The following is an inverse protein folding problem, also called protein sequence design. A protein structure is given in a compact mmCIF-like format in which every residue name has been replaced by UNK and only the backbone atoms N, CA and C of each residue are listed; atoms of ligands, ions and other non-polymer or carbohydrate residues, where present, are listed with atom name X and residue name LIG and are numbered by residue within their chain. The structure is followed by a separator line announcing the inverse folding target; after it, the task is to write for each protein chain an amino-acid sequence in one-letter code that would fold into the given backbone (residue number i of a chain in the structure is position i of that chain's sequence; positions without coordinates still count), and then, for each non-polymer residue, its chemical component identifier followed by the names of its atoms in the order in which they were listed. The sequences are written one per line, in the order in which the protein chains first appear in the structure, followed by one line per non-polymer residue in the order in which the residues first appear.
data_IF_263254766327
#
_entry.id   IF_263254766327
#
_cell.length_a   1.000
_cell.length_b   1.000
_cell.length_c   1.000
_cell.angle_alpha   90.00
_cell.angle_beta   90.00
_cell.angle_gamma   90.00
#
_symmetry.space_group_name_H-M   'P 1'
#
loop_
_entity.id
_entity.type
_entity.pdbx_description
1 polymer ?
#
# COMPACT_ATOMS: atom_id res chain seq x y z
N UNK A 1 16.50 21.26 2.08
CA UNK A 1 15.71 20.09 0.99
C UNK A 1 14.63 19.50 1.30
N UNK A 2 13.78 19.94 1.34
CA UNK A 2 12.62 18.57 1.57
C UNK A 2 12.39 17.60 0.79
N UNK A 3 13.10 16.36 1.36
CA UNK A 3 12.72 15.23 0.73
C UNK A 3 11.44 14.52 0.92
N UNK A 4 10.73 14.72 -0.28
CA UNK A 4 9.56 13.62 -0.43
C UNK A 4 9.72 13.09 -0.04
N UNK A 5 9.17 12.14 1.45
CA UNK A 5 9.03 11.06 1.79
C UNK A 5 7.79 10.84 1.42
N UNK A 6 7.57 9.10 0.02
CA UNK A 6 6.73 8.17 -0.33
C UNK A 6 6.03 7.99 0.80
N UNK A 7 4.50 8.13 0.54
CA UNK A 7 3.77 7.40 1.62
C UNK A 7 3.32 6.11 0.99
N UNK A 8 2.95 4.85 1.89
CA UNK A 8 2.54 4.03 1.40
C UNK A 8 1.61 3.18 2.40
N UNK A 9 0.46 3.27 1.48
CA UNK A 9 -0.64 3.00 2.47
C UNK A 9 -1.32 1.58 2.07
N UNK A 10 -1.24 0.45 3.00
CA UNK A 10 -1.74 -0.86 2.83
C UNK A 10 -3.20 -1.05 3.48
N UNK A 11 -4.25 -1.07 2.31
CA UNK A 11 -5.56 -1.82 3.40
C UNK A 11 -5.95 -3.15 3.20
N UNK A 12 -5.84 -3.74 4.65
CA UNK A 12 -6.21 -5.34 4.89
C UNK A 12 -7.43 -6.25 5.56
N UNK A 13 -7.45 -6.81 5.08
CA UNK A 13 -8.34 -7.61 5.90
C UNK A 13 -8.04 -8.93 7.08
N UNK A 14 -6.93 -8.11 8.07
CA UNK A 14 -6.46 -9.65 8.54
C UNK A 14 -6.78 -11.29 8.16
N UNK A 15 -6.42 -11.16 6.80
CA UNK A 15 -6.38 -12.67 6.26
C UNK A 15 -5.02 -12.75 6.11
N UNK A 16 -4.54 -13.94 5.84
CA UNK A 16 -3.30 -14.66 5.61
C UNK A 16 -2.74 -13.69 4.13
N UNK A 17 -3.58 -13.56 3.33
CA UNK A 17 -3.05 -12.62 2.12
C UNK A 17 -2.75 -11.63 2.11
N UNK A 18 -3.25 -10.33 3.30
CA UNK A 18 -3.21 -9.47 3.89
C UNK A 18 -1.81 -9.32 4.45
N UNK A 19 -1.43 -10.42 5.70
CA UNK A 19 -0.50 -10.59 6.34
C UNK A 19 1.16 -10.49 5.26
N UNK A 20 0.47 -11.38 4.00
CA UNK A 20 1.70 -11.58 3.39
C UNK A 20 2.26 -10.54 2.54
N UNK A 21 1.24 -9.94 2.00
CA UNK A 21 1.04 -8.45 1.41
C UNK A 21 1.97 -7.08 2.18
N UNK A 22 1.23 -7.32 2.91
CA UNK A 22 2.13 -6.45 4.49
C UNK A 22 3.81 -6.39 4.64
N UNK A 23 3.92 -7.92 4.89
CA UNK A 23 5.40 -7.70 4.79
C UNK A 23 6.02 -7.89 3.70
N UNK A 24 5.71 -8.13 2.95
CA UNK A 24 6.17 -8.00 1.60
C UNK A 24 6.10 -6.41 0.88
N UNK A 25 5.39 -5.68 1.48
CA UNK A 25 5.72 -4.21 0.87
C UNK A 25 6.68 -3.75 2.06
N UNK A 26 6.66 -4.13 3.68
CA UNK A 26 8.10 -3.51 4.70
C UNK A 26 8.81 -3.77 4.17
N UNK A 27 9.18 -5.06 3.41
CA UNK A 27 10.46 -5.84 3.17
C UNK A 27 11.35 -4.75 1.71
N UNK A 28 10.22 -4.41 0.79
CA UNK A 28 11.16 -3.85 -0.32
C UNK A 28 10.14 -2.18 -0.13
N UNK A 29 9.67 -1.54 1.10
CA UNK A 29 9.71 -0.59 1.40
C UNK A 29 11.35 0.59 1.48
N UNK A 30 11.11 1.63 0.82
CA UNK A 30 12.83 2.57 1.17
C UNK A 30 12.64 2.98 2.35
N UNK A 31 13.99 3.37 2.90
CA UNK A 31 13.77 3.93 4.30
C UNK A 31 13.99 5.11 5.00
N UNK A 32 12.63 5.56 3.80
CA UNK A 32 12.68 7.09 4.28
C UNK A 32 10.98 6.94 3.48
N UNK A 33 10.33 5.69 3.21
CA UNK A 33 9.28 5.52 2.84
C UNK A 33 8.58 5.46 4.20
N UNK A 34 7.02 6.30 4.76
CA UNK A 34 6.27 6.23 5.50
C UNK A 34 5.04 5.12 4.91
N UNK A 35 5.09 4.09 6.01
CA UNK A 35 4.22 3.12 6.07
C UNK A 35 2.91 2.72 6.69
N UNK A 36 1.54 3.61 6.61
CA UNK A 36 0.35 3.37 7.03
C UNK A 36 -0.47 1.87 6.59
N UNK A 37 -0.76 1.37 7.90
CA UNK A 37 -1.76 0.09 8.07
C UNK A 37 -3.15 -0.05 7.86
N UNK A 38 -3.83 0.46 7.19
CA UNK A 38 -5.54 0.57 7.35
C UNK A 38 -5.91 -1.33 7.39
N UNK A 39 -6.23 -1.82 8.74
CA UNK A 39 -7.13 -3.12 8.91
C UNK A 39 -8.56 -2.74 8.98
N UNK A 40 -9.57 -3.64 7.76
CA UNK A 40 -10.69 -3.61 8.01
C UNK A 40 -11.23 -4.12 9.69
N UNK A 41 -10.46 -5.34 10.01
CA UNK A 41 -10.90 -5.67 11.66
C UNK A 41 -11.02 -4.48 12.66
N UNK A 42 -10.04 -3.49 12.20
CA UNK A 42 -9.47 -2.66 13.10
C UNK A 42 -10.72 -1.32 13.24
N UNK A 43 -11.69 -1.24 14.27
CA UNK A 43 -12.71 -0.30 14.46
C UNK A 43 -12.24 0.77 14.50
N UNK A 44 -11.11 1.38 15.70
CA UNK A 44 -10.73 2.47 15.27
C UNK A 44 -10.31 3.15 14.34
N UNK A 45 -10.19 2.63 12.75
CA UNK A 45 -9.71 3.40 11.57
C UNK A 45 -10.77 2.89 10.42
N UNK A 46 -11.67 2.70 11.07
CA UNK A 46 -12.90 2.39 10.18
C UNK A 46 -13.18 3.65 8.87
N UNK A 47 -13.93 4.59 9.40
CA UNK A 47 -13.84 5.92 8.84
C UNK A 47 -13.23 6.25 7.88
N UNK A 48 -11.59 6.03 8.99
CA UNK A 48 -10.61 6.62 7.99
C UNK A 48 -10.65 5.75 6.29
N UNK A 49 -10.30 4.78 6.60
CA UNK A 49 -10.25 3.16 5.75
C UNK A 49 -11.33 3.42 4.86
N UNK A 50 -12.85 4.11 5.04
CA UNK A 50 -13.56 4.09 4.20
C UNK A 50 -13.55 4.97 3.36
N UNK A 51 -13.20 6.24 4.13
CA UNK A 51 -12.41 7.13 3.31
C UNK A 51 -11.75 7.18 2.43
N UNK A 52 -10.25 6.38 2.58
CA UNK A 52 -9.77 6.03 1.51
C UNK A 52 -9.93 5.60 0.61
N UNK A 53 -10.45 4.22 1.00
CA UNK A 53 -10.93 3.11 0.22
C UNK A 53 -11.96 3.72 -1.20
N UNK A 54 -12.39 4.90 -0.49
CA UNK A 54 -13.22 5.52 -1.78
C UNK A 54 -12.40 6.83 -2.39
N UNK A 55 -11.64 7.34 -1.38
CA UNK A 55 -10.73 8.05 -2.71
C UNK A 55 -9.69 7.35 -3.50
N UNK A 56 -9.29 6.18 -3.48
CA UNK A 56 -8.61 5.43 -4.05
C UNK A 56 -9.01 4.85 -4.84
N UNK A 57 -10.50 4.39 -4.90
CA UNK A 57 -11.20 3.50 -5.97
C UNK A 57 -10.72 1.98 -5.10
N UNK A 58 -10.46 1.63 -4.04
CA UNK A 58 -10.54 0.47 -3.29
C UNK A 58 -11.36 -0.65 -3.62
N UNK A 59 -11.76 -1.65 -4.31
CA UNK A 59 -12.92 -2.18 -4.47
C UNK A 59 -12.95 -3.67 -4.24
N UNK A 60 -11.46 -4.29 -3.43
CA UNK A 60 -11.26 -5.37 -2.77
C UNK A 60 -9.72 -5.26 -2.00
N UNK A 61 -9.59 -5.98 -0.58
CA UNK A 61 -8.53 -6.26 -0.01
C UNK A 61 -7.99 -7.32 -0.38
N UNK A 62 -7.12 -8.05 -0.06
CA UNK A 62 -6.22 -6.82 0.20
C UNK A 62 -5.44 -5.92 -0.47
N UNK A 63 -5.24 -4.25 -0.51
CA UNK A 63 -4.76 -3.35 -1.27
C UNK A 63 -3.45 -2.35 -0.92
N UNK A 64 -3.10 -1.88 -2.34
CA UNK A 64 -1.98 -0.90 -1.70
C UNK A 64 -1.95 0.32 -2.21
N UNK A 65 -2.00 1.28 -1.64
CA UNK A 65 -1.46 2.76 -2.75
C UNK A 65 -0.13 3.49 -2.10
N UNK A 66 0.51 3.64 -3.44
CA UNK A 66 1.66 4.51 -3.28
C UNK A 66 1.72 5.97 -3.33
N UNK A 67 1.80 7.32 -3.08
CA UNK A 67 1.97 8.46 -2.91
C UNK A 67 0.35 8.88 -3.49
N UNK A 68 -0.79 8.11 -2.72
CA UNK A 68 -2.47 8.38 -3.17
C UNK A 68 -2.81 7.84 -4.48
N UNK A 69 -1.64 6.68 -5.39
CA UNK A 69 -2.33 6.08 -6.39
C UNK A 69 -2.47 4.53 -6.47
N UNK A 70 -3.64 4.00 -5.93
CA UNK A 70 -3.69 2.72 -6.32
C UNK A 70 -2.86 1.68 -7.07
N UNK A 71 -2.11 0.66 -6.68
CA UNK A 71 -1.46 -0.11 -7.08
C UNK A 71 -2.66 -1.38 -7.52
N UNK A 72 -2.40 -1.24 -9.12
CA UNK A 72 -3.61 -2.25 -10.03
C UNK A 72 -3.29 -4.05 -9.56
N UNK A 73 -4.44 -4.24 -8.98
CA UNK A 73 -4.24 -6.31 -8.77
C UNK A 73 -3.53 -6.82 -9.27
N UNK A 74 -3.12 -6.93 -10.49
CA UNK A 74 -2.59 -7.53 -11.21
C UNK A 74 -0.92 -7.94 -11.30
N UNK A 75 -0.22 -6.64 -10.72
CA UNK A 75 0.68 -6.65 -9.93
C UNK A 75 0.70 -7.16 -9.12
N UNK A 76 -0.29 -6.98 -7.72
CA UNK A 76 -0.38 -8.15 -6.89
C UNK A 76 -0.29 -9.49 -7.03
N UNK A 77 -0.70 -9.92 -8.20
CA UNK A 77 -0.83 -11.41 -7.66
C UNK A 77 0.07 -12.05 -8.61
N UNK A 78 1.10 -11.64 -9.20
CA UNK A 78 2.10 -12.69 -9.85
C UNK A 78 3.35 -12.39 -9.48
N UNK A 79 3.58 -12.58 -8.35
CA UNK A 79 5.25 -12.24 -7.54
C UNK A 79 6.02 -11.06 -8.40
N UNK A 80 5.45 -10.55 -9.15
CA UNK A 80 6.21 -8.69 -9.82
C UNK A 80 5.86 -8.18 -9.02
N UNK A 81 4.80 -7.89 -7.60
CA UNK A 81 4.55 -7.12 -6.88
C UNK A 81 5.83 -6.29 -6.04
N UNK A 82 7.03 -7.03 -5.50
CA UNK A 82 8.45 -6.63 -5.56
C UNK A 82 8.70 -5.80 -6.89
N UNK A 83 8.84 -6.23 -8.00
CA UNK A 83 9.30 -4.88 -8.85
C UNK A 83 8.41 -4.07 -9.33
N UNK A 84 7.39 -4.05 -9.07
CA UNK A 84 6.62 -2.95 -9.27
C UNK A 84 6.39 -1.69 -7.87
N UNK A 85 6.24 -2.28 -6.84
CA UNK A 85 6.62 -1.62 -5.36
C UNK A 85 7.72 -0.75 -5.62
N UNK A 86 9.08 -2.04 -5.38
CA UNK A 86 10.46 -1.12 -5.79
C UNK A 86 10.65 0.21 -6.76
N UNK A 87 9.82 -0.79 -8.78
CA UNK A 87 9.84 0.74 -8.90
C UNK A 87 8.79 1.94 -8.64
N UNK A 88 7.54 1.71 -8.22
CA UNK A 88 6.82 2.91 -7.60
C UNK A 88 7.47 3.64 -6.49
N UNK A 89 8.55 2.99 -6.20
CA UNK A 89 9.53 3.69 -4.63
C UNK A 89 10.93 4.50 -5.35
N UNK A 90 11.18 3.71 -6.05
CA UNK A 90 12.25 3.94 -6.64
C UNK A 90 12.59 5.53 -7.99
N UNK A 91 11.38 5.22 -8.42
CA UNK A 91 11.07 5.89 -9.63
C UNK A 91 10.99 7.29 -9.13
N UNK A 92 11.95 8.06 -9.57
CA UNK A 92 11.94 9.70 -9.47
C UNK A 92 11.24 9.98 -10.43
N UNK A 93 10.24 10.84 -9.69
CA UNK A 93 9.55 11.81 -10.95
C UNK A 93 10.80 13.03 -11.92
N UNK A 94 11.48 12.25 -12.80
CA UNK A 94 11.94 13.46 -14.32
C UNK A 94 11.27 13.87 -15.11
#
# INVERSE_FOLDING_TARGET
MLTVSKTIEIFTDSSRFSDDLENLVKDYACSRCTIIVYDANNTDFTSIMELKTAEYEVTTLPAVAVSGKLVPLDKLKNGKISSFVNHLLHESLD
#
